data_IF_926332289974
#
_entry.id   IF_926332289974
#
_cell.length_a   1.000
_cell.length_b   1.000
_cell.length_c   1.000
_cell.angle_alpha   90.00
_cell.angle_beta   90.00
_cell.angle_gamma   90.00
#
_symmetry.space_group_name_H-M   'P 1'
#
loop_
_entity.id
_entity.type
_entity.pdbx_description
1 polymer ?
#
# COMPACT_ATOMS: atom_id res chain seq x y z
N UNK A 1 -29.20 -6.96 -15.38
CA UNK A 1 -27.53 -7.65 -14.57
C UNK A 1 -26.94 -6.76 -13.23
N UNK A 2 -26.83 -6.94 -12.76
CA UNK A 2 -26.37 -5.90 -11.49
C UNK A 2 -24.84 -6.73 -11.01
N UNK A 3 -24.36 -5.25 -10.34
CA UNK A 3 -22.68 -5.79 -9.47
C UNK A 3 -23.01 -5.39 -8.31
N UNK A 4 -22.81 -6.61 -7.07
CA UNK A 4 -22.43 -5.49 -5.34
C UNK A 4 -20.90 -5.54 -5.45
N UNK A 5 -20.24 -4.38 -4.89
CA UNK A 5 -19.19 -4.23 -4.75
C UNK A 5 -18.98 -4.36 -2.91
N UNK A 6 -17.63 -4.84 -2.62
CA UNK A 6 -17.41 -4.20 -1.44
C UNK A 6 -16.30 -3.38 -1.16
N UNK A 7 -16.17 -1.97 -1.02
CA UNK A 7 -15.13 -1.32 -1.13
C UNK A 7 -15.32 -1.06 -3.00
N UNK A 8 -13.98 -1.15 -3.45
CA UNK A 8 -13.82 -1.26 -4.93
C UNK A 8 -13.75 -2.54 -5.45
N UNK A 9 -14.35 -3.58 -4.75
CA UNK A 9 -13.83 -5.38 -5.59
C UNK A 9 -15.15 -5.29 -5.80
N UNK A 10 -15.29 -6.11 -6.81
CA UNK A 10 -16.62 -6.92 -7.29
C UNK A 10 -16.68 -8.04 -6.36
N UNK A 11 -17.77 -8.45 -5.76
CA UNK A 11 -18.39 -9.77 -4.76
C UNK A 11 -19.45 -10.85 -5.23
N UNK A 12 -20.32 -10.13 -5.80
CA UNK A 12 -21.52 -10.96 -6.08
C UNK A 12 -21.82 -10.42 -7.42
N UNK A 13 -21.98 -10.90 -8.50
CA UNK A 13 -22.99 -10.97 -10.08
C UNK A 13 -24.20 -11.13 -9.74
N UNK A 14 -25.35 -10.82 -10.23
CA UNK A 14 -26.49 -11.02 -10.37
C UNK A 14 -27.18 -10.98 -11.30
N UNK A 15 -27.49 -12.17 -12.10
CA UNK A 15 -27.71 -11.97 -13.46
C UNK A 15 -29.40 -12.67 -13.54
N UNK A 16 -30.26 -12.96 -14.38
CA UNK A 16 -31.62 -13.58 -14.77
C UNK A 16 -31.61 -14.95 -14.63
N UNK A 17 -30.34 -15.72 -14.70
CA UNK A 17 -30.00 -17.09 -14.83
C UNK A 17 -29.58 -17.31 -13.64
N UNK A 18 -28.98 -16.54 -12.38
CA UNK A 18 -28.69 -16.84 -11.05
C UNK A 18 -27.49 -16.22 -10.74
N UNK A 19 -26.92 -16.21 -9.35
CA UNK A 19 -25.62 -15.14 -8.95
C UNK A 19 -24.61 -16.07 -8.75
N UNK A 20 -23.05 -15.34 -8.93
CA UNK A 20 -22.58 -15.73 -8.89
C UNK A 20 -21.35 -14.71 -7.66
N UNK A 21 -20.90 -15.51 -6.64
CA UNK A 21 -20.01 -14.88 -5.68
C UNK A 21 -18.63 -15.33 -5.73
N UNK A 22 -17.69 -14.36 -4.82
CA UNK A 22 -16.65 -14.31 -5.29
C UNK A 22 -15.95 -14.20 -3.97
N UNK A 23 -15.36 -15.51 -3.60
CA UNK A 23 -14.55 -15.38 -2.44
C UNK A 23 -12.96 -14.26 -2.77
N UNK A 24 -13.05 -13.73 -1.88
CA UNK A 24 -11.68 -12.82 -1.66
C UNK A 24 -11.01 -13.04 -0.69
N UNK A 25 -9.99 -12.54 0.04
CA UNK A 25 -8.58 -11.88 0.71
C UNK A 25 -8.45 -10.75 0.15
N UNK A 26 -8.82 -9.64 0.61
CA UNK A 26 -8.37 -8.08 0.31
C UNK A 26 -8.21 -7.81 -1.46
N UNK A 27 -7.30 -8.01 -2.15
CA UNK A 27 -7.73 -8.11 -3.55
C UNK A 27 -7.77 -9.35 -4.93
N UNK A 28 -7.23 -10.57 -3.35
CA UNK A 28 -6.90 -11.67 -4.28
C UNK A 28 -8.28 -11.97 -4.58
N UNK A 29 -8.34 -13.00 -5.18
CA UNK A 29 -9.88 -13.48 -5.29
C UNK A 29 -9.42 -15.07 -5.39
N UNK A 30 -10.09 -16.05 -4.68
CA UNK A 30 -9.56 -17.14 -4.00
C UNK A 30 -10.52 -18.40 -4.55
N UNK A 31 -11.95 -17.83 -4.44
CA UNK A 31 -12.45 -18.65 -5.17
C UNK A 31 -13.90 -18.22 -5.40
N UNK A 32 -14.73 -19.14 -6.82
CA UNK A 32 -16.59 -18.45 -7.18
C UNK A 32 -17.11 -19.78 -6.62
N UNK A 33 -18.27 -19.19 -6.36
CA UNK A 33 -19.66 -19.69 -6.24
C UNK A 33 -20.70 -19.66 -7.04
N UNK A 34 -21.38 -20.78 -7.65
CA UNK A 34 -22.44 -20.17 -8.30
C UNK A 34 -23.73 -21.55 -7.95
N UNK A 35 -24.19 -22.19 -8.96
CA UNK A 35 -24.35 -23.42 -8.98
C UNK A 35 -23.19 -24.69 -8.36
N UNK A 36 -22.41 -24.62 -8.79
CA UNK A 36 -20.79 -25.41 -8.21
C UNK A 36 -19.45 -24.03 -7.78
N UNK A 37 -18.89 -25.28 -7.25
CA UNK A 37 -17.75 -23.81 -6.55
C UNK A 37 -16.08 -24.48 -6.69
N UNK A 38 -15.56 -23.05 -7.09
CA UNK A 38 -14.04 -23.60 -7.89
C UNK A 38 -12.93 -22.73 -7.32
N UNK A 39 -12.11 -22.96 -7.15
CA UNK A 39 -11.06 -22.73 -5.89
C UNK A 39 -10.50 -21.84 -7.60
N UNK A 40 -9.50 -20.49 -6.94
CA UNK A 40 -8.82 -19.58 -7.92
C UNK A 40 -6.98 -19.99 -7.76
N UNK A 41 -6.77 -19.88 -9.18
CA UNK A 41 -5.27 -19.70 -8.65
C UNK A 41 -4.94 -18.34 -9.68
N UNK A 42 -4.13 -17.14 -8.22
CA UNK A 42 -3.95 -16.14 -9.30
C UNK A 42 -2.54 -15.19 -8.93
N UNK A 43 -2.02 -14.40 -9.66
CA UNK A 43 -1.09 -14.33 -9.70
C UNK A 43 -1.16 -13.09 -8.69
N UNK A 44 0.12 -12.36 -8.66
CA UNK A 44 0.60 -11.24 -7.09
C UNK A 44 0.07 -9.85 -8.05
N UNK A 45 -0.82 -10.36 -9.06
CA UNK A 45 -1.60 -8.57 -9.05
C UNK A 45 -2.86 -8.70 -8.83
N UNK A 46 -3.52 -10.32 -8.66
CA UNK A 46 -5.32 -10.84 -8.62
C UNK A 46 -5.34 -11.50 -9.92
N UNK A 47 -4.56 -11.18 -10.72
CA UNK A 47 -5.25 -11.83 -11.67
C UNK A 47 -5.39 -13.60 -11.79
N UNK A 48 -6.68 -13.52 -12.48
CA UNK A 48 -7.08 -14.94 -12.13
C UNK A 48 -6.28 -15.93 -13.49
N UNK A 49 -5.28 -16.83 -12.75
CA UNK A 49 -4.58 -17.66 -14.26
C UNK A 49 -5.24 -18.90 -14.09
N UNK A 50 -5.99 -19.60 -13.08
CA UNK A 50 -6.27 -21.28 -13.10
C UNK A 50 -7.82 -20.98 -12.44
N UNK A 51 -8.89 -21.99 -12.84
CA UNK A 51 -10.27 -21.90 -12.01
C UNK A 51 -10.35 -23.78 -12.00
N UNK A 52 -10.41 -24.04 -10.82
CA UNK A 52 -10.41 -25.68 -10.45
C UNK A 52 -11.95 -26.19 -9.47
N UNK A 53 -12.35 -26.44 -9.77
CA UNK A 53 -13.50 -27.35 -9.45
C UNK A 53 -12.98 -28.74 -8.80
N UNK A 54 -13.55 -29.83 -9.20
CA UNK A 54 -13.49 -31.24 -8.92
C UNK A 54 -12.33 -31.02 -10.05
N UNK A 55 -12.49 -31.19 -10.99
CA UNK A 55 -11.64 -30.65 -12.20
C UNK A 55 -11.11 -29.26 -12.82
N UNK A 56 -10.02 -29.12 -13.41
CA UNK A 56 -9.51 -28.27 -14.41
C UNK A 56 -10.97 -27.44 -15.36
N UNK A 57 -11.38 -26.28 -14.66
CA UNK A 57 -12.15 -25.58 -15.02
C UNK A 57 -12.52 -24.59 -15.85
N UNK A 58 -11.09 -23.80 -16.54
CA UNK A 58 -10.05 -22.88 -17.44
C UNK A 58 -8.77 -22.42 -16.78
N UNK A 59 -8.03 -21.79 -17.78
CA UNK A 59 -6.64 -21.48 -17.62
C UNK A 59 -7.26 -20.25 -18.81
N UNK A 60 -6.54 -19.48 -18.08
CA UNK A 60 -6.65 -17.56 -18.25
C UNK A 60 -4.64 -17.44 -18.53
N UNK A 61 -4.19 -16.72 -19.77
CA UNK A 61 -3.15 -15.68 -19.59
C UNK A 61 -3.27 -14.49 -19.88
N UNK A 62 -2.50 -13.47 -19.52
CA UNK A 62 -2.94 -12.47 -19.44
C UNK A 62 -1.34 -11.37 -20.22
N UNK A 63 -1.52 -10.45 -21.17
CA UNK A 63 -0.32 -9.57 -21.41
C UNK A 63 -0.53 -8.65 -20.70
N UNK A 64 0.74 -8.06 -19.86
CA UNK A 64 1.20 -7.09 -19.29
C UNK A 64 -0.18 -6.15 -19.19
N UNK A 65 -1.16 -5.71 -20.30
CA UNK A 65 -2.04 -4.64 -20.11
C UNK A 65 -3.22 -5.48 -20.14
N UNK A 66 -3.25 -7.09 -19.91
CA UNK A 66 -4.88 -7.81 -19.25
C UNK A 66 -5.31 -8.08 -20.39
N UNK A 67 -4.88 -7.97 -21.54
CA UNK A 67 -5.06 -8.98 -22.93
C UNK A 67 -5.09 -10.36 -22.79
N UNK A 68 -6.08 -10.90 -22.92
CA UNK A 68 -5.69 -12.55 -22.88
C UNK A 68 -7.45 -12.74 -23.76
N UNK A 69 -7.21 -14.29 -24.42
CA UNK A 69 -8.27 -14.94 -25.12
C UNK A 69 -9.29 -15.31 -24.60
N UNK A 70 -8.93 -15.69 -23.81
CA UNK A 70 -9.94 -16.74 -22.78
C UNK A 70 -10.16 -15.78 -21.97
N UNK A 71 -11.23 -14.74 -21.41
CA UNK A 71 -11.46 -13.94 -20.22
C UNK A 71 -12.47 -14.71 -19.34
N UNK A 72 -12.26 -14.75 -18.17
CA UNK A 72 -13.17 -15.18 -16.72
C UNK A 72 -14.10 -13.93 -16.61
N UNK A 73 -15.01 -13.92 -15.84
CA UNK A 73 -16.03 -13.12 -15.79
C UNK A 73 -15.11 -11.91 -14.54
N UNK A 74 -14.43 -12.60 -13.79
CA UNK A 74 -13.08 -12.01 -12.50
C UNK A 74 -11.71 -12.45 -13.63
N UNK A 75 -10.66 -11.61 -13.80
CA UNK A 75 -9.61 -11.90 -14.54
C UNK A 75 -8.85 -11.34 -14.41
N UNK A 76 -8.19 -10.30 -15.08
CA UNK A 76 -6.90 -9.71 -15.23
C UNK A 76 -7.35 -8.70 -13.81
N UNK A 77 -5.75 -9.01 -12.70
CA UNK A 77 -6.10 -7.90 -11.54
C UNK A 77 -7.46 -8.04 -10.45
N UNK A 78 -8.29 -9.45 -11.09
CA UNK A 78 -9.36 -9.71 -10.08
C UNK A 78 -10.59 -8.91 -10.40
N UNK A 79 -10.06 -8.00 -11.46
CA UNK A 79 -11.51 -6.65 -12.12
C UNK A 79 -12.39 -7.80 -12.86
N UNK A 80 -13.60 -7.07 -12.97
CA UNK A 80 -14.53 -8.04 -13.78
C UNK A 80 -13.98 -7.61 -15.24
N UNK A 81 -14.48 -8.70 -15.90
CA UNK A 81 -14.39 -8.64 -17.17
C UNK A 81 -15.93 -8.34 -18.04
N UNK A 82 -16.53 -7.07 -18.81
CA UNK A 82 -17.69 -6.92 -19.68
C UNK A 82 -17.19 -7.63 -20.62
N UNK A 83 -18.16 -8.75 -21.27
CA UNK A 83 -18.02 -9.48 -22.30
C UNK A 83 -18.52 -8.75 -23.74
N UNK A 84 -19.54 -7.76 -23.20
CA UNK A 84 -20.13 -7.01 -24.40
C UNK A 84 -19.39 -6.50 -24.50
N UNK A 85 -18.72 -5.55 -24.28
CA UNK A 85 -17.39 -4.18 -24.65
C UNK A 85 -16.11 -4.61 -24.64
N UNK A 86 -16.21 -5.99 -24.23
CA UNK A 86 -14.31 -6.55 -23.84
C UNK A 86 -13.71 -5.75 -23.28
N UNK A 87 -14.05 -5.13 -21.97
CA UNK A 87 -13.20 -4.02 -20.94
C UNK A 87 -13.04 -3.94 -19.75
N UNK A 88 -12.80 -3.45 -19.10
CA UNK A 88 -12.83 -3.55 -17.42
C UNK A 88 -13.41 -2.45 -16.65
N UNK A 89 -14.16 -2.34 -16.44
CA UNK A 89 -14.56 -1.44 -15.92
C UNK A 89 -14.64 -0.92 -14.00
N UNK A 90 -13.61 -0.03 -14.33
CA UNK A 90 -12.85 -0.11 -13.39
C UNK A 90 -13.63 0.95 -12.36
N UNK A 91 -13.44 0.94 -11.10
CA UNK A 91 -14.02 2.39 -10.07
C UNK A 91 -15.79 2.52 -10.45
N UNK A 92 -16.03 0.81 -9.94
CA UNK A 92 -17.33 0.83 -9.76
C UNK A 92 -18.07 1.50 -11.40
N UNK A 93 -17.50 1.07 -11.91
CA UNK A 93 -17.82 1.41 -13.72
C UNK A 93 -17.85 3.42 -14.11
N UNK A 94 -16.85 3.53 -13.25
CA UNK A 94 -16.65 4.96 -13.27
C UNK A 94 -15.69 5.84 -14.50
N UNK A 95 -15.04 4.41 -15.23
CA UNK A 95 -14.25 4.31 -16.32
C UNK A 95 -14.19 3.22 -16.85
N UNK A 96 -14.06 2.79 -18.02
CA UNK A 96 -14.02 1.77 -19.12
C UNK A 96 -12.96 1.48 -19.51
N UNK A 97 -11.86 0.49 -18.75
CA UNK A 97 -10.02 0.21 -19.71
C UNK A 97 -10.27 -1.15 -20.64
N UNK A 98 -9.92 -0.67 -21.65
CA UNK A 98 -9.37 -1.52 -22.37
C UNK A 98 -8.68 -2.18 -22.72
N UNK A 99 -8.34 -3.13 -22.28
CA UNK A 99 -7.15 -3.87 -22.54
C UNK A 99 -6.15 -4.28 -23.77
N UNK A 100 -7.19 -4.26 -25.09
CA UNK A 100 -6.60 -4.07 -26.27
C UNK A 100 -6.09 -2.67 -26.63
N UNK A 101 -6.66 -1.38 -26.42
CA UNK A 101 -6.06 -0.51 -26.53
C UNK A 101 -5.24 0.31 -25.21
N UNK A 102 -4.96 -0.58 -24.05
CA UNK A 102 -3.90 -0.20 -23.67
C UNK A 102 -4.68 1.05 -22.77
N UNK A 103 -5.59 1.82 -23.14
CA UNK A 103 -6.26 2.73 -21.90
C UNK A 103 -7.37 2.53 -21.31
N UNK A 104 -7.80 3.76 -21.17
CA UNK A 104 -9.33 4.61 -20.94
C UNK A 104 -9.85 4.59 -21.48
N UNK A 105 -11.07 4.64 -22.15
CA UNK A 105 -12.11 4.71 -22.76
C UNK A 105 -12.76 6.08 -22.92
N UNK A 106 -12.27 6.67 -21.49
CA UNK A 106 -13.28 7.94 -21.04
C UNK A 106 -11.82 8.76 -20.62
N UNK A 107 -11.99 10.29 -20.51
CA UNK A 107 -11.07 10.73 -19.62
C UNK A 107 -11.58 10.89 -18.14
N UNK A 108 -10.35 10.85 -17.53
CA UNK A 108 -10.63 11.22 -16.39
C UNK A 108 -10.83 12.95 -15.75
N UNK A 109 -12.21 12.81 -15.00
CA UNK A 109 -12.67 14.13 -13.71
C UNK A 109 -11.40 14.75 -13.20
N UNK A 110 -10.76 13.94 -12.86
CA UNK A 110 -9.18 14.33 -12.20
C UNK A 110 -8.14 14.94 -12.70
N UNK A 111 -8.42 14.56 -14.06
CA UNK A 111 -7.03 15.07 -14.95
C UNK A 111 -7.32 16.17 -15.16
N UNK A 112 -6.12 17.25 -15.69
CA UNK A 112 -5.07 16.78 -15.74
C UNK A 112 -4.00 17.18 -14.10
N UNK A 113 -4.96 17.67 -13.43
CA UNK A 113 -4.31 18.91 -12.33
C UNK A 113 -4.81 18.22 -11.01
N UNK A 114 -5.52 16.83 -11.17
CA UNK A 114 -5.73 16.06 -9.70
C UNK A 114 -5.27 14.59 -9.95
N UNK A 115 -5.71 14.02 -8.63
CA UNK A 115 -5.03 12.32 -8.78
C UNK A 115 -4.91 11.58 -10.07
N UNK A 116 -5.61 11.88 -11.09
CA UNK A 116 -5.77 11.33 -12.79
C UNK A 116 -4.22 11.69 -13.08
N UNK A 117 -3.79 12.59 -12.99
CA UNK A 117 -2.29 12.64 -13.83
C UNK A 117 -2.75 13.30 -15.00
N UNK A 118 -1.20 13.65 -15.68
CA UNK A 118 -1.58 14.34 -16.52
C UNK A 118 -2.60 13.79 -17.99
N UNK A 119 -2.18 12.72 -18.21
CA UNK A 119 -2.88 11.90 -19.45
C UNK A 119 -3.99 11.32 -18.89
N UNK A 120 -5.16 11.92 -19.33
CA UNK A 120 -6.88 11.44 -18.45
C UNK A 120 -7.75 10.07 -19.36
N UNK A 121 -6.54 9.44 -20.47
CA UNK A 121 -6.43 8.36 -20.73
C UNK A 121 -5.53 6.93 -20.02
N UNK A 122 -4.33 7.74 -19.52
CA UNK A 122 -3.80 6.42 -19.50
C UNK A 122 -3.82 5.30 -18.55
N UNK A 123 -3.93 4.09 -18.72
CA UNK A 123 -3.90 3.12 -17.55
C UNK A 123 -2.78 2.99 -16.60
N UNK A 124 -2.58 3.44 -14.96
CA UNK A 124 -1.83 3.18 -14.72
C UNK A 124 -0.42 3.72 -14.79
N UNK A 125 -0.29 4.96 -15.58
CA UNK A 125 0.63 5.60 -16.00
C UNK A 125 1.64 4.90 -16.96
N UNK A 126 1.17 3.81 -17.90
CA UNK A 126 1.35 3.01 -18.88
C UNK A 126 2.72 1.48 -18.11
N UNK A 127 2.47 1.26 -16.68
CA UNK A 127 3.37 0.40 -15.93
C UNK A 127 2.09 -0.73 -15.29
N UNK A 128 1.33 -1.52 -16.10
CA UNK A 128 0.77 -2.31 -15.71
C UNK A 128 1.21 -3.45 -14.97
N UNK A 129 2.42 -3.58 -14.79
CA UNK A 129 3.06 -4.56 -14.52
C UNK A 129 3.30 -4.36 -13.02
N UNK A 130 3.42 -2.83 -12.86
CA UNK A 130 3.97 -2.63 -11.50
C UNK A 130 2.47 -1.85 -10.33
N UNK A 131 1.55 -1.98 -11.19
CA UNK A 131 0.39 -0.83 -10.66
C UNK A 131 -0.90 -1.42 -11.31
N UNK A 132 -1.76 -1.27 -10.43
CA UNK A 132 -3.38 -1.11 -10.25
C UNK A 132 -3.87 -0.21 -10.56
N UNK A 133 -5.20 -0.16 -10.81
CA UNK A 133 -6.24 1.25 -10.38
C UNK A 133 -7.59 0.86 -10.37
N UNK A 134 -7.51 0.39 -9.09
CA UNK A 134 -9.46 -0.44 -8.82
C UNK A 134 -10.51 0.85 -8.42
N UNK A 135 -9.89 1.84 -8.75
CA UNK A 135 -10.82 3.60 -8.50
C UNK A 135 -11.05 3.47 -9.32
N UNK A 136 -10.38 3.26 -10.38
CA UNK A 136 -10.68 4.24 -12.12
C UNK A 136 -9.88 5.40 -12.16
N UNK A 137 -9.39 5.79 -11.07
CA UNK A 137 -8.87 7.25 -11.26
C UNK A 137 -7.27 7.44 -11.13
N UNK A 138 -6.41 6.56 -9.96
CA UNK A 138 -5.55 7.00 -9.82
C UNK A 138 -4.26 5.39 -9.34
N UNK A 139 -3.24 5.51 -10.14
CA UNK A 139 -2.61 4.08 -9.65
C UNK A 139 -1.90 3.62 -8.54
N UNK A 140 -2.17 2.08 -7.67
CA UNK A 140 -1.73 1.78 -6.62
C UNK A 140 -0.98 0.47 -7.17
N UNK A 141 0.65 0.76 -6.27
CA UNK A 141 1.00 -0.67 -6.37
C UNK A 141 0.45 -1.80 -6.32
N UNK A 142 0.85 -3.14 -6.71
CA UNK A 142 0.59 -4.40 -6.58
C UNK A 142 1.20 -4.52 -5.27
N UNK A 143 2.11 -4.31 -5.03
CA UNK A 143 2.78 -5.06 -4.05
C UNK A 143 2.12 -4.53 -2.33
N UNK A 144 1.10 -4.89 -2.23
CA UNK A 144 0.72 -5.11 -0.84
C UNK A 144 1.41 -6.58 -0.22
N UNK A 145 2.24 -6.78 -0.99
CA UNK A 145 3.45 -7.52 0.15
C UNK A 145 4.85 -7.27 -0.46
N UNK A 146 5.22 -5.69 -0.33
CA UNK A 146 6.42 -5.94 0.16
C UNK A 146 6.53 -5.80 1.57
N UNK A 147 7.81 -6.92 1.99
CA UNK A 147 7.46 -7.19 3.60
C UNK A 147 8.30 -5.78 3.87
N UNK A 148 7.60 -5.73 5.12
CA UNK A 148 7.81 -4.26 6.21
C UNK A 148 9.84 -4.28 6.20
N UNK A 149 10.61 -3.74 5.35
CA UNK A 149 11.82 -3.72 5.54
C UNK A 149 12.20 -2.78 6.65
N UNK A 150 12.87 -3.33 7.40
CA UNK A 150 13.53 -2.80 8.43
C UNK A 150 15.11 -2.52 7.97
N UNK A 151 15.72 -1.65 7.89
CA UNK A 151 16.83 -1.46 7.34
C UNK A 151 17.67 -0.26 8.22
N UNK A 152 18.85 -0.51 8.54
CA UNK A 152 20.02 0.09 10.19
C UNK A 152 20.72 0.58 8.86
N UNK A 153 21.04 1.82 8.28
CA UNK A 153 22.38 2.52 7.99
C UNK A 153 23.13 3.79 8.79
N UNK A 154 24.35 3.77 8.39
CA UNK A 154 25.18 4.48 9.54
C UNK A 154 26.04 5.24 8.17
N UNK A 155 25.58 6.66 8.00
CA UNK A 155 26.15 7.31 7.28
C UNK A 155 27.51 8.36 7.71
N UNK A 156 28.10 9.23 6.79
CA UNK A 156 29.10 10.07 7.16
C UNK A 156 30.50 9.39 7.71
N UNK A 157 31.27 10.47 7.15
CA UNK A 157 32.74 10.49 7.41
C UNK A 157 33.50 10.06 8.69
N UNK A 158 33.49 12.02 9.23
CA UNK A 158 33.84 12.14 10.10
C UNK A 158 33.07 11.96 11.41
N UNK A 159 31.26 11.88 11.44
CA UNK A 159 30.50 11.89 12.63
C UNK A 159 29.48 11.24 12.13
N UNK A 160 29.97 9.92 12.24
CA UNK A 160 28.62 8.33 11.87
C UNK A 160 27.57 8.81 12.84
N UNK A 161 26.18 8.50 11.39
CA UNK A 161 24.87 9.11 11.94
C UNK A 161 24.50 7.77 11.75
N UNK A 162 23.38 6.97 12.90
CA UNK A 162 22.50 5.74 12.79
C UNK A 162 21.07 6.31 12.46
N UNK A 163 20.60 5.93 11.10
CA UNK A 163 20.14 5.81 10.89
C UNK A 163 18.74 4.71 10.69
N UNK A 164 17.27 4.46 11.05
CA UNK A 164 16.48 3.36 10.77
C UNK A 164 15.47 3.49 9.69
N UNK A 165 15.50 2.62 9.11
CA UNK A 165 14.27 3.01 8.16
C UNK A 165 13.32 1.66 8.31
N UNK A 166 12.32 1.95 8.17
CA UNK A 166 10.96 1.06 8.45
C UNK A 166 10.31 1.57 7.07
N UNK A 167 10.19 0.81 6.18
CA UNK A 167 9.15 0.90 4.99
C UNK A 167 7.88 -0.41 4.98
N UNK A 168 6.65 0.13 4.97
CA UNK A 168 5.40 -0.42 4.83
C UNK A 168 4.57 0.16 4.28
N UNK A 169 3.18 -0.41 4.35
CA UNK A 169 1.96 0.19 4.39
C UNK A 169 1.43 0.92 6.02
N UNK A 170 1.00 1.73 5.77
CA UNK A 170 0.00 2.42 6.72
C UNK A 170 -1.22 2.25 6.29
N UNK A 171 -2.51 2.48 7.37
CA UNK A 171 -3.59 2.39 7.35
C UNK A 171 -4.18 3.50 6.81
N UNK A 172 -5.30 3.83 6.75
CA UNK A 172 -6.31 5.14 6.07
C UNK A 172 -6.49 5.47 7.29
N UNK A 173 -6.77 5.07 8.23
CA UNK A 173 -7.26 5.98 9.75
C UNK A 173 -5.90 6.20 10.54
N UNK A 174 -4.70 5.99 9.69
CA UNK A 174 -3.72 6.42 10.33
C UNK A 174 -3.32 5.93 11.59
N UNK A 175 -3.77 4.54 11.98
CA UNK A 175 -3.21 4.10 13.33
C UNK A 175 -2.44 2.97 13.52
N UNK A 176 -1.98 2.24 12.22
CA UNK A 176 -1.55 1.33 11.79
C UNK A 176 0.21 1.06 10.63
N UNK A 177 0.73 0.52 11.07
CA UNK A 177 1.58 0.10 9.86
C UNK A 177 1.60 -1.44 9.92
N UNK A 178 1.66 -1.60 8.18
CA UNK A 178 0.90 -3.19 7.54
C UNK A 178 2.72 -3.35 7.98
N UNK A 179 3.45 -4.80 8.63
CA UNK A 179 4.30 -5.58 8.85
C UNK A 179 4.31 -6.92 8.32
N UNK A 180 4.42 -7.50 7.83
CA UNK A 180 4.02 -8.34 6.62
C UNK A 180 3.03 -9.16 7.07
N UNK A 181 1.98 -8.25 5.82
CA UNK A 181 0.78 -8.50 5.93
C UNK A 181 -0.21 -8.60 7.07
N UNK A 182 0.49 -7.83 8.02
CA UNK A 182 -0.75 -7.63 9.63
C UNK A 182 -0.35 -6.34 9.96
N UNK A 183 -1.76 -5.50 10.10
CA UNK A 183 -1.55 -3.97 10.61
C UNK A 183 -0.95 -3.80 12.35
N UNK A 184 0.02 -3.26 12.36
CA UNK A 184 0.65 -3.20 14.03
C UNK A 184 0.82 -1.73 14.49
N UNK A 185 0.31 -1.38 15.68
CA UNK A 185 0.23 -0.06 16.22
C UNK A 185 1.57 0.18 17.16
N UNK A 186 2.13 1.35 16.96
CA UNK A 186 3.54 1.87 17.23
C UNK A 186 4.02 1.00 18.03
N UNK A 187 3.35 -0.21 19.20
CA UNK A 187 4.27 -0.32 20.25
C UNK A 187 4.10 -2.17 19.55
N UNK A 188 3.18 -2.46 18.64
CA UNK A 188 3.42 -3.78 18.36
C UNK A 188 4.66 -3.65 17.32
N UNK A 189 4.42 -2.75 17.08
CA UNK A 189 5.82 -2.30 15.58
C UNK A 189 7.09 -2.47 16.43
N UNK A 190 7.18 -1.76 17.38
CA UNK A 190 8.51 -1.85 18.11
C UNK A 190 9.05 -3.29 18.74
N UNK A 191 8.22 -4.02 19.33
CA UNK A 191 8.33 -5.27 19.64
C UNK A 191 8.72 -6.12 18.53
N UNK A 192 8.07 -5.71 17.54
CA UNK A 192 8.58 -6.61 16.16
C UNK A 192 9.82 -6.69 15.26
N UNK A 193 10.24 -5.10 15.80
CA UNK A 193 11.69 -4.60 15.31
C UNK A 193 12.60 -4.93 16.02
N UNK A 194 12.31 -5.54 17.04
CA UNK A 194 13.29 -5.94 18.26
C UNK A 194 13.39 -7.74 17.97
N UNK A 195 12.35 -7.91 17.87
CA UNK A 195 12.63 -9.94 17.61
C UNK A 195 12.81 -9.87 16.27
N UNK A 196 13.41 -8.95 15.51
CA UNK A 196 14.03 -9.21 14.07
C UNK A 196 15.76 -8.32 14.25
N UNK A 197 15.59 -7.87 15.62
CA UNK A 197 17.07 -7.88 15.67
C UNK A 197 17.38 -6.78 16.33
N UNK A 198 16.40 -5.59 15.73
CA UNK A 198 16.68 -4.02 16.27
C UNK A 198 17.20 -3.34 17.43
N UNK A 199 18.13 -2.88 17.79
CA UNK A 199 18.20 -2.61 19.07
C UNK A 199 18.17 -0.94 19.56
N UNK A 200 17.22 -0.28 20.26
CA UNK A 200 16.60 0.88 19.94
C UNK A 200 17.23 1.81 21.33
N UNK A 201 17.47 1.14 22.19
CA UNK A 201 18.71 1.76 23.51
C UNK A 201 20.42 1.42 23.50
N UNK A 202 20.91 2.19 23.82
CA UNK A 202 22.25 1.53 24.68
C UNK A 202 22.28 2.08 25.96
N UNK A 203 22.36 1.21 27.07
CA UNK A 203 22.82 1.76 28.72
C UNK A 203 24.68 1.34 28.52
N UNK A 204 24.64 2.78 28.75
CA UNK A 204 26.26 2.93 29.71
C UNK A 204 26.28 3.51 31.32
N UNK A 205 26.50 2.21 32.26
CA UNK A 205 25.84 2.63 33.19
C UNK A 205 24.66 2.83 33.80
N UNK A 206 24.45 3.40 34.13
CA UNK A 206 22.92 3.76 34.82
C UNK A 206 22.15 5.02 33.95
N UNK A 207 23.12 5.37 32.52
CA UNK A 207 22.71 6.06 31.40
C UNK A 207 22.01 5.08 30.39
N UNK A 208 20.61 5.32 29.82
CA UNK A 208 20.28 4.82 29.14
C UNK A 208 20.32 5.82 27.17
N UNK A 209 20.87 5.50 26.65
CA UNK A 209 20.06 6.59 25.21
C UNK A 209 19.48 5.96 23.86
N UNK A 210 19.16 7.04 23.68
CA UNK A 210 18.55 6.01 21.87
C UNK A 210 19.61 5.89 21.07
N UNK A 211 19.83 4.69 20.33
CA UNK A 211 20.67 3.86 18.85
C UNK A 211 20.63 4.91 17.94
N UNK A 212 19.33 5.22 17.59
CA UNK A 212 19.71 5.82 16.05
C UNK A 212 19.43 7.66 16.43
N UNK A 213 20.21 8.13 15.40
CA UNK A 213 20.37 9.79 15.51
C UNK A 213 18.33 10.24 14.76
N UNK A 214 18.39 8.85 14.27
CA UNK A 214 16.82 9.20 13.47
C UNK A 214 16.51 8.07 13.03
N UNK A 215 15.07 7.98 13.49
CA UNK A 215 14.22 6.90 12.18
C UNK A 215 13.01 7.49 11.51
N UNK A 216 13.15 6.92 10.36
CA UNK A 216 12.29 6.58 9.18
C UNK A 216 11.25 5.88 9.24
N UNK A 217 9.98 6.27 9.04
CA UNK A 217 8.59 5.43 8.75
C UNK A 217 8.03 5.69 7.38
N UNK A 218 8.44 5.02 6.56
CA UNK A 218 8.17 5.44 5.04
C UNK A 218 6.94 4.40 4.64
N UNK A 219 5.94 5.03 5.54
CA UNK A 219 4.73 3.94 5.63
C UNK A 219 3.55 5.88 5.48
N UNK A 220 2.44 5.35 4.34
CA UNK A 220 1.41 6.43 4.13
C UNK A 220 0.52 6.90 5.48
N UNK A 221 0.37 7.43 5.66
CA UNK A 221 -0.31 8.56 6.57
C UNK A 221 0.17 8.40 8.02
N UNK A 222 1.16 7.73 8.19
CA UNK A 222 2.09 7.23 9.54
C UNK A 222 2.57 8.82 10.45
N UNK A 223 2.06 9.83 9.71
CA UNK A 223 2.32 11.86 10.37
C UNK A 223 0.71 11.90 10.61
N UNK A 224 0.10 11.40 10.50
CA UNK A 224 -1.82 11.43 10.16
C UNK A 224 -2.18 11.20 11.56
N UNK A 225 -2.71 12.45 11.94
CA UNK A 225 -3.90 11.74 13.06
C UNK A 225 -5.02 11.48 12.85
N UNK A 226 -5.51 10.32 13.11
CA UNK A 226 -7.08 9.87 13.16
C UNK A 226 -7.82 10.87 13.20
N UNK A 227 -9.23 10.90 13.06
CA UNK A 227 -10.42 12.22 13.36
C UNK A 227 -10.43 12.80 14.42
N UNK A 228 -9.76 11.91 15.61
CA UNK A 228 -9.86 12.49 16.82
C UNK A 228 -8.74 12.99 17.44
N UNK A 229 -7.93 13.80 17.23
CA UNK A 229 -7.10 14.51 17.76
C UNK A 229 -6.07 14.27 18.52
N UNK A 230 -6.24 12.48 18.17
CA UNK A 230 -4.46 12.25 18.96
C UNK A 230 -3.41 12.00 18.52
N UNK A 231 -2.32 11.90 19.10
CA UNK A 231 -0.71 11.68 18.83
C UNK A 231 -0.86 10.70 17.42
N UNK A 232 -0.09 11.25 16.44
CA UNK A 232 0.16 10.22 15.02
C UNK A 232 0.56 9.30 15.45
N UNK A 233 0.49 7.93 14.60
CA UNK A 233 2.07 6.68 14.61
C UNK A 233 3.12 7.01 14.56
N UNK A 234 3.23 7.70 14.48
CA UNK A 234 4.94 8.45 13.96
C UNK A 234 5.33 9.06 15.37
N UNK A 235 4.55 10.16 15.92
CA UNK A 235 4.91 10.90 17.39
C UNK A 235 4.82 9.20 18.68
N UNK A 236 3.69 8.69 18.61
CA UNK A 236 3.50 7.63 19.69
C UNK A 236 4.72 6.59 19.38
N UNK A 237 5.46 6.05 18.40
CA UNK A 237 6.57 5.25 17.98
C UNK A 237 7.65 6.26 18.76
N UNK A 238 7.85 7.73 17.77
CA UNK A 238 8.99 8.82 18.70
C UNK A 238 8.75 8.51 19.86
N UNK A 239 7.80 8.47 21.01
CA UNK A 239 7.95 8.39 22.57
C UNK A 239 8.45 7.29 22.76
N UNK A 240 8.32 6.18 21.94
CA UNK A 240 8.25 4.73 22.49
C UNK A 240 9.84 4.47 22.35
N UNK A 241 10.90 4.79 21.02
CA UNK A 241 12.14 4.68 20.60
C UNK A 241 13.01 5.67 21.34
N UNK A 242 12.49 6.46 21.78
CA UNK A 242 13.55 7.81 22.32
C UNK A 242 13.98 8.05 21.38
N UNK A 243 13.97 8.14 20.04
CA UNK A 243 14.51 8.58 19.00
C UNK A 243 13.66 9.70 18.07
N UNK A 244 14.40 10.50 17.36
CA UNK A 244 13.68 11.23 16.21
C UNK A 244 12.93 10.70 15.28
N UNK A 245 11.68 11.05 15.02
CA UNK A 245 11.12 10.05 14.34
C UNK A 245 10.42 10.95 12.91
N UNK A 246 10.67 10.17 11.62
CA UNK A 246 10.30 11.31 10.30
C UNK A 246 9.03 10.77 10.00
N UNK A 247 7.62 11.26 9.87
CA UNK A 247 6.23 10.04 9.50
C UNK A 247 6.21 11.01 8.29
N UNK A 248 4.92 10.91 7.56
CA UNK A 248 4.30 11.72 6.53
C UNK A 248 2.95 11.11 6.31
N UNK A 249 2.62 12.64 5.86
CA UNK A 249 0.63 13.05 6.13
C UNK A 249 -0.39 11.85 5.50
N UNK A 250 0.79 12.21 4.40
CA UNK A 250 -0.04 11.36 3.08
C UNK A 250 0.55 9.85 2.25
N UNK A 251 -0.02 9.53 1.18
CA UNK A 251 0.56 8.48 0.77
C UNK A 251 2.27 8.43 -0.02
N UNK A 252 3.16 7.78 0.69
CA UNK A 252 4.34 7.46 0.22
C UNK A 252 4.64 6.47 -0.22
N UNK A 253 5.97 6.74 -1.36
CA UNK A 253 6.45 5.19 -1.81
C UNK A 253 7.99 4.79 -1.62
N UNK A 254 8.11 4.02 -1.07
CA UNK A 254 9.71 3.92 -1.07
C UNK A 254 10.02 3.11 -1.89
N UNK A 255 11.45 2.86 -2.17
CA UNK A 255 11.94 1.57 -3.03
C UNK A 255 13.57 1.84 -2.31
N UNK A 256 14.63 0.88 -1.72
CA UNK A 256 15.55 0.51 -1.50
C UNK A 256 16.50 -0.08 -2.86
N UNK A 257 17.27 0.47 -3.14
CA UNK A 257 18.52 0.24 -4.28
C UNK A 257 20.04 -0.28 -3.48
N UNK A 258 20.08 -1.54 -3.58
CA UNK A 258 21.38 -2.17 -2.66
C UNK A 258 21.35 -1.42 -0.85
N UNK A 259 22.20 -0.96 -0.58
CA UNK A 259 22.27 -0.47 0.98
C UNK A 259 21.79 1.12 0.82
N UNK A 260 21.20 1.34 -0.06
CA UNK A 260 21.18 2.92 -0.06
C UNK A 260 19.48 2.47 0.20
N UNK A 261 19.00 3.72 0.74
CA UNK A 261 17.41 3.81 0.88
C UNK A 261 17.01 4.81 -0.16
N UNK A 262 16.27 4.87 -1.40
CA UNK A 262 15.60 5.77 -2.67
C UNK A 262 14.47 5.87 -1.99
N UNK A 263 14.19 6.98 -1.36
CA UNK A 263 12.64 7.59 -1.27
C UNK A 263 12.60 7.98 -2.93
N UNK A 264 11.96 7.77 -3.49
CA UNK A 264 11.24 8.04 -4.75
C UNK A 264 10.46 9.65 -4.43
N UNK A 265 11.30 10.08 -4.50
CA UNK A 265 11.40 11.83 -4.32
C UNK A 265 12.72 11.85 -5.14
N UNK A 266 12.47 12.05 -6.45
CA UNK A 266 13.69 12.46 -6.99
C UNK A 266 13.86 14.18 -6.71
N UNK A 267 14.78 14.68 -6.35
CA UNK A 267 15.77 15.96 -5.69
C UNK A 267 15.09 16.80 -7.25
N UNK A 268 14.24 17.55 -7.21
CA UNK A 268 14.40 19.36 -8.02
C UNK A 268 12.66 19.91 -7.61
N UNK A 269 12.49 21.11 -6.23
CA UNK A 269 11.79 22.13 -6.52
C UNK A 269 11.30 22.25 -7.60
N UNK A 270 10.08 23.00 -8.02
CA UNK A 270 8.87 22.60 -8.23
C UNK A 270 8.61 22.66 -9.33
N UNK A 271 7.88 22.05 -10.26
CA UNK A 271 6.97 22.33 -11.72
C UNK A 271 6.30 20.81 -11.64
N UNK A 272 4.69 21.12 -11.72
CA UNK A 272 3.32 20.62 -11.44
C UNK A 272 3.19 19.35 -10.26
N UNK A 273 2.71 19.88 -10.05
CA UNK A 273 1.81 18.57 -8.65
C UNK A 273 1.23 16.81 -9.31
N UNK A 274 2.09 16.06 -8.60
CA UNK A 274 2.51 15.23 -9.10
C UNK A 274 1.86 13.97 -8.07
N UNK A 275 0.42 13.76 -8.20
CA UNK A 275 -0.56 12.38 -7.02
C UNK A 275 -0.12 12.15 -5.95
N UNK A 276 1.18 12.10 -5.13
CA UNK A 276 1.35 12.20 -4.24
C UNK A 276 1.83 13.05 -2.89
N UNK A 277 0.62 13.44 -2.68
CA UNK A 277 0.81 14.50 -0.93
C UNK A 277 1.25 14.09 0.24
N UNK A 278 2.33 13.55 -0.09
CA UNK A 278 2.86 13.28 1.13
C UNK A 278 3.73 14.62 2.20
N UNK A 279 3.37 15.03 3.04
CA UNK A 279 4.26 16.29 3.92
C UNK A 279 4.86 15.68 5.26
N UNK A 280 6.40 15.35 4.54
CA UNK A 280 7.23 14.86 5.91
C UNK A 280 6.64 15.81 7.11
N UNK A 281 6.72 15.04 8.69
CA UNK A 281 6.69 15.33 9.55
C UNK A 281 7.88 14.84 10.72
N UNK A 282 8.67 15.69 11.11
CA UNK A 282 9.70 15.41 12.23
C UNK A 282 8.81 15.26 13.68
N UNK A 283 9.13 14.30 14.33
CA UNK A 283 8.72 14.23 15.73
C UNK A 283 9.52 13.83 16.43
N UNK A 284 9.62 14.51 17.89
CA UNK A 284 10.61 14.40 18.82
C UNK A 284 9.72 13.38 20.06
N UNK A 285 10.67 12.53 20.36
CA UNK A 285 10.27 12.19 21.95
C UNK A 285 9.79 13.07 22.69
N UNK A 286 8.77 12.83 23.44
CA UNK A 286 7.60 13.29 24.53
C UNK A 286 8.41 12.87 25.95
N UNK A 287 8.69 14.12 26.78
CA UNK A 287 9.23 13.07 27.99
C UNK A 287 8.12 12.89 28.67
N UNK A 288 7.86 11.70 29.10
CA UNK A 288 6.87 11.30 29.82
C UNK A 288 7.70 11.54 31.40
N UNK A 289 7.19 12.21 32.52
CA UNK A 289 8.18 12.92 33.98
C UNK A 289 7.97 11.26 34.43
N UNK A 290 8.13 10.43 34.09
CA UNK A 290 8.22 9.36 35.45
C UNK A 290 9.30 8.88 36.17
N UNK A 291 10.42 10.26 36.06
CA UNK A 291 11.35 10.33 36.85
C UNK A 291 12.23 11.82 37.22
N UNK A 292 11.02 12.77 37.15
CA UNK A 292 11.83 13.98 38.01
C UNK A 292 11.27 13.75 39.18
N UNK A 293 12.87 12.90 39.76
CA UNK A 293 13.36 12.93 41.18
C UNK A 293 13.79 14.46 41.48
N UNK A 294 12.67 15.36 42.17
CA UNK A 294 12.66 17.03 42.03
C UNK A 294 14.04 16.98 43.89
N UNK A 295 14.89 16.70 42.97
CA UNK A 295 16.14 17.17 44.50
C UNK A 295 15.79 18.11 45.15
N UNK A 296 14.64 18.53 45.93
CA UNK A 296 14.97 19.59 47.01
C UNK A 296 15.93 20.08 47.48
N UNK A 297 17.13 20.85 46.90
CA UNK A 297 17.84 21.40 47.67
C UNK A 297 16.67 22.78 49.07
#
# INVERSE_FOLDING_TARGET
MKYMYFKSWPVTLIEDAGNTSFFRHQRLVLGVGSAEAALLKVDEAGSVLESRGDSLVGVSNYSPYGHTLSPTDIGFKGEWFNRFSRSYPLGNGYRDYSAVLMRFRSPDSLSPMGDGGINPYAFVSNDPVNWSDPSGHRRILYSGIKQTTITEITKGVFRKKRELYITGHGSLDSTKVKFDGVGLSPEQLFEKAKEKGVSFEVRKGDRTRPVYDRVIIAACYSAGTANDRGASFAQKFADKVGSRVRGYEGAVRAVFRGDEFHQVTSWTEPKYRTGFNYKPFDFSPRITDSNSTIRNR
#
